data_IF_679189379322
#
_entry.id   IF_679189379322
#
_cell.length_a   1.000
_cell.length_b   1.000
_cell.length_c   1.000
_cell.angle_alpha   90.00
_cell.angle_beta   90.00
_cell.angle_gamma   90.00
#
_symmetry.space_group_name_H-M   'P 1'
#
loop_
_entity.id
_entity.type
_entity.pdbx_description
1 polymer ?
#
# COMPACT_ATOMS: atom_id res chain seq x y z
N UNK A 1 -3.15 5.53 6.94
CA UNK A 1 -2.67 6.32 5.69
C UNK A 1 -2.11 7.89 6.07
N UNK A 2 -2.37 8.62 7.13
CA UNK A 2 -1.75 10.13 7.69
C UNK A 2 -0.38 9.55 7.55
N UNK A 3 0.18 8.61 8.34
CA UNK A 3 1.43 7.99 8.56
C UNK A 3 1.97 7.62 6.87
N UNK A 4 1.67 7.06 6.38
CA UNK A 4 2.32 7.21 4.99
C UNK A 4 2.10 8.46 3.56
N UNK A 5 1.17 9.12 4.61
CA UNK A 5 1.43 10.64 3.96
C UNK A 5 2.29 11.62 4.26
N UNK A 6 2.56 11.10 5.32
CA UNK A 6 3.65 12.24 6.30
C UNK A 6 4.82 11.83 5.72
N UNK A 7 5.25 10.52 5.21
CA UNK A 7 6.59 9.84 4.68
C UNK A 7 6.54 10.05 3.62
N UNK A 8 5.52 9.88 2.70
CA UNK A 8 4.98 9.92 1.29
C UNK A 8 6.35 10.16 0.32
N UNK A 9 7.35 11.68 0.59
CA UNK A 9 8.48 11.81 0.03
C UNK A 9 9.52 10.80 -0.22
N UNK A 10 9.82 10.57 1.29
CA UNK A 10 11.10 9.37 1.11
C UNK A 10 10.97 8.40 -0.03
N UNK A 11 9.45 7.74 -0.16
CA UNK A 11 9.28 6.83 -1.04
C UNK A 11 9.74 7.03 -2.50
N UNK A 12 9.12 8.82 -2.93
CA UNK A 12 9.40 9.24 -4.13
C UNK A 12 11.08 9.19 -4.49
N UNK A 13 11.77 9.86 -3.45
CA UNK A 13 13.18 9.43 -3.53
C UNK A 13 13.48 8.27 -3.94
N UNK A 14 13.20 7.05 -3.51
CA UNK A 14 13.62 5.62 -4.00
C UNK A 14 12.80 4.68 -5.23
N UNK A 15 11.94 6.52 -6.13
CA UNK A 15 11.35 5.62 -7.50
C UNK A 15 10.22 4.99 -7.08
N UNK A 16 9.63 4.99 -6.01
CA UNK A 16 8.59 3.96 -5.40
C UNK A 16 7.05 4.49 -5.47
N UNK A 17 6.09 4.24 -6.56
CA UNK A 17 4.97 4.64 -6.45
C UNK A 17 4.47 3.83 -4.90
N UNK A 18 3.21 4.92 -4.67
CA UNK A 18 2.97 4.17 -3.15
C UNK A 18 1.07 4.50 -4.02
N UNK A 19 0.52 3.07 -3.53
CA UNK A 19 -0.96 2.77 -3.70
C UNK A 19 -1.42 2.61 -2.29
N UNK A 20 -2.34 2.89 -2.23
CA UNK A 20 -3.70 2.30 -1.01
C UNK A 20 -4.75 1.39 -1.57
N UNK A 21 -4.76 0.32 -1.00
CA UNK A 21 -5.95 -0.43 -1.76
C UNK A 21 -6.81 -0.84 -0.46
N UNK A 22 -8.67 -0.78 -0.32
CA UNK A 22 -9.23 -1.38 0.31
C UNK A 22 -10.71 -2.09 -0.24
N UNK A 23 -11.68 -3.21 0.37
CA UNK A 23 -12.58 -3.13 -0.42
C UNK A 23 -13.77 -2.41 -0.13
N UNK A 24 -13.40 -0.71 0.12
CA UNK A 24 -14.70 0.18 -0.32
C UNK A 24 -14.60 0.47 -1.80
N UNK A 25 -15.88 1.16 -1.55
CA UNK A 25 -15.90 1.68 -3.23
C UNK A 25 -15.61 3.11 -3.29
N UNK A 26 -15.35 2.94 -4.50
CA UNK A 26 -14.48 3.76 -5.44
C UNK A 26 -15.40 5.65 -4.77
N UNK A 27 -16.25 5.91 -4.75
CA UNK A 27 -16.79 6.86 -4.10
C UNK A 27 -16.26 6.78 -2.76
N UNK A 28 -16.32 6.22 -1.69
CA UNK A 28 -16.26 6.43 -0.49
C UNK A 28 -14.64 6.25 -0.28
N UNK A 29 -13.47 5.79 -1.18
CA UNK A 29 -12.00 6.23 -1.29
C UNK A 29 -11.73 7.47 -1.43
N UNK A 30 -12.97 7.90 -2.34
CA UNK A 30 -12.52 9.35 -3.11
C UNK A 30 -13.03 10.28 -1.86
N UNK A 31 -13.46 10.30 -0.94
CA UNK A 31 -13.84 11.07 -0.38
C UNK A 31 -13.31 11.07 1.23
N UNK A 32 -12.87 9.53 1.32
CA UNK A 32 -12.00 9.12 2.41
C UNK A 32 -10.46 10.15 1.94
N UNK A 33 -9.47 10.19 1.07
CA UNK A 33 -8.40 10.34 0.23
C UNK A 33 -8.78 12.31 0.50
N UNK A 34 -9.71 12.51 -0.07
CA UNK A 34 -10.09 14.20 -0.03
C UNK A 34 -9.96 14.32 1.59
N UNK A 35 -10.47 14.27 2.15
CA UNK A 35 -10.33 14.08 3.43
C UNK A 35 -9.05 14.09 4.84
N UNK A 36 -8.42 12.88 3.97
CA UNK A 36 -6.96 13.09 4.64
C UNK A 36 -5.78 13.65 3.79
N UNK A 37 -6.52 14.20 2.52
CA UNK A 37 -5.34 15.03 1.50
C UNK A 37 -4.52 14.27 1.60
N UNK A 38 -4.23 13.11 1.31
CA UNK A 38 -3.78 11.88 0.68
C UNK A 38 -3.09 12.32 -1.03
N UNK A 39 -1.80 12.58 -1.39
CA UNK A 39 -1.17 12.56 -2.35
C UNK A 39 -1.01 11.41 -3.45
N UNK A 40 -1.13 10.29 -2.79
CA UNK A 40 -0.82 9.30 -3.93
C UNK A 40 -2.62 8.52 -3.73
N UNK A 41 -3.16 7.70 -5.02
CA UNK A 41 -3.96 7.08 -4.96
C UNK A 41 -4.68 6.17 -3.86
N UNK A 42 -5.88 5.89 -3.77
CA UNK A 42 -6.68 5.22 -2.86
C UNK A 42 -7.74 4.45 -4.25
N UNK A 43 -6.86 2.93 -4.14
CA UNK A 43 -7.37 1.87 -4.79
C UNK A 43 -8.94 1.72 -4.50
N UNK A 44 -9.83 0.79 -5.21
CA UNK A 44 -11.11 0.11 -4.75
C UNK A 44 -11.23 -1.41 -5.12
N UNK A 45 -11.01 -2.31 -4.39
CA UNK A 45 -11.10 -3.43 -4.68
C UNK A 45 -12.51 -4.17 -4.42
N UNK A 46 -13.66 -3.02 -4.45
CA UNK A 46 -14.94 -3.86 -4.20
C UNK A 46 -15.88 -4.23 -4.46
N UNK A 47 -15.30 -4.52 -6.30
CA UNK A 47 -16.15 -5.50 -7.24
C UNK A 47 -16.25 -7.22 -7.27
N UNK A 48 -15.10 -7.42 -6.67
CA UNK A 48 -14.99 -8.71 -6.91
C UNK A 48 -13.65 -8.93 -5.26
N UNK A 49 -13.37 -8.08 -4.81
CA UNK A 49 -12.42 -8.47 -3.76
C UNK A 49 -11.32 -9.42 -4.29
N UNK A 50 -10.87 -9.29 -5.18
CA UNK A 50 -9.94 -10.28 -6.29
C UNK A 50 -8.64 -9.78 -5.53
N UNK A 51 -7.90 -8.78 -5.43
CA UNK A 51 -6.90 -8.15 -5.00
C UNK A 51 -6.67 -8.45 -3.43
N UNK A 52 -7.67 -8.45 -2.71
CA UNK A 52 -7.38 -9.10 -1.12
C UNK A 52 -7.64 -10.41 -1.21
N UNK A 53 -8.33 -11.03 -2.06
CA UNK A 53 -8.47 -12.98 -2.02
C UNK A 53 -7.25 -12.91 -2.25
N UNK A 54 -6.42 -12.37 -3.35
CA UNK A 54 -5.33 -12.86 -4.41
C UNK A 54 -4.10 -13.26 -3.11
N UNK A 55 -4.07 -11.97 -2.64
CA UNK A 55 -2.88 -11.47 -1.56
C UNK A 55 -2.93 -12.17 -0.13
N UNK A 56 -4.18 -13.06 -0.15
CA UNK A 56 -4.62 -13.88 1.09
C UNK A 56 -4.63 -13.22 2.75
N UNK A 57 -5.11 -11.68 2.31
CA UNK A 57 -5.81 -10.67 2.93
C UNK A 57 -7.40 -10.36 3.64
N UNK A 58 -7.77 -10.86 2.78
CA UNK A 58 -9.47 -10.77 2.67
C UNK A 58 -9.96 -11.41 3.97
N UNK A 59 -10.79 -10.96 5.46
CA UNK A 59 -11.19 -11.45 6.38
C UNK A 59 -12.54 -12.28 5.79
N UNK A 60 -12.43 -13.22 6.03
CA UNK A 60 -13.29 -14.59 5.93
C UNK A 60 -14.88 -13.61 6.61
N UNK A 61 -15.83 -13.75 5.61
CA UNK A 61 -16.70 -13.72 5.97
C UNK A 61 -17.83 -12.33 6.16
N UNK A 62 -16.02 -11.23 6.37
CA UNK A 62 -16.58 -9.86 6.44
C UNK A 62 -16.00 -8.86 5.80
N UNK A 63 -15.63 -9.33 4.71
CA UNK A 63 -15.66 -8.00 3.25
C UNK A 63 -14.60 -7.15 3.58
N UNK A 64 -14.02 -7.21 4.19
CA UNK A 64 -12.56 -6.11 4.75
C UNK A 64 -11.64 -7.11 4.66
N UNK A 65 -10.48 -6.17 4.13
CA UNK A 65 -8.94 -6.70 4.02
C UNK A 65 -8.51 -6.43 5.63
N UNK A 66 -7.42 -7.61 6.09
CA UNK A 66 -6.66 -7.11 7.38
C UNK A 66 -5.50 -5.84 6.68
N UNK A 67 -5.43 -5.05 7.69
CA UNK A 67 -4.01 -4.06 7.40
C UNK A 67 -2.91 -4.63 6.96
N UNK A 68 -2.44 -4.63 5.93
CA UNK A 68 -1.15 -5.42 5.55
C UNK A 68 -0.54 -4.35 4.34
N UNK A 69 1.19 -3.95 4.26
CA UNK A 69 1.96 -3.30 3.67
C UNK A 69 2.54 -4.50 3.25
N UNK A 70 2.50 -4.26 1.61
CA UNK A 70 3.93 -5.22 0.45
C UNK A 70 4.56 -4.00 0.27
N UNK A 71 5.79 -4.21 -0.03
CA UNK A 71 6.73 -3.65 -1.02
C UNK A 71 6.82 -4.56 -1.76
N UNK A 72 6.71 -4.04 -3.32
CA UNK A 72 6.76 -4.80 -4.54
C UNK A 72 7.91 -4.06 -5.35
N UNK A 73 8.90 -5.23 -5.80
CA UNK A 73 9.75 -4.80 -6.38
C UNK A 73 9.85 -4.58 -8.07
N UNK A 74 10.51 -3.70 -9.19
CA UNK A 74 10.48 -3.82 -10.44
C UNK A 74 10.29 -4.93 -11.52
N UNK A 75 10.21 -5.98 -10.66
CA UNK A 75 9.96 -7.49 -11.55
C UNK A 75 8.71 -7.98 -10.85
N UNK A 76 8.06 -7.44 -9.99
CA UNK A 76 6.33 -7.94 -9.37
C UNK A 76 6.70 -9.01 -8.50
N UNK A 77 8.29 -9.17 -7.50
CA UNK A 77 7.82 -9.86 -6.68
C UNK A 77 7.59 -9.09 -5.08
N UNK A 78 7.44 -9.78 -4.59
CA UNK A 78 7.26 -9.50 -2.66
C UNK A 78 8.96 -8.98 -2.27
N UNK A 79 9.27 -8.22 -1.96
CA UNK A 79 10.59 -8.09 -1.42
C UNK A 79 10.19 -8.12 0.36
N UNK A 80 9.02 -7.31 0.71
CA UNK A 80 8.73 -6.85 2.16
C UNK A 80 6.75 -7.02 2.19
N UNK A 81 6.55 -7.88 3.83
CA UNK A 81 5.53 -8.01 4.29
C UNK A 81 5.43 -7.17 5.80
N UNK A 82 4.64 -6.56 5.62
CA UNK A 82 4.01 -5.84 7.28
C UNK A 82 2.71 -6.20 7.80
N UNK A 83 2.26 -6.89 8.60
CA UNK A 83 1.01 -7.28 9.26
C UNK A 83 1.31 -6.73 9.91
N UNK A 84 -0.30 -5.78 10.42
CA UNK A 84 -0.81 -5.23 11.45
C UNK A 84 -0.10 -4.34 12.25
N UNK A 85 1.11 -3.79 12.20
CA UNK A 85 1.41 -2.96 12.03
C UNK A 85 1.95 -1.92 11.19
N UNK A 86 1.72 -0.65 11.84
CA UNK A 86 1.84 0.60 10.94
C UNK A 86 3.09 0.72 10.98
N UNK A 87 4.04 0.57 10.16
CA UNK A 87 5.24 0.85 10.02
C UNK A 87 5.91 1.40 8.58
N UNK A 88 5.53 2.81 8.56
CA UNK A 88 6.14 3.18 7.15
C UNK A 88 7.48 3.25 6.72
N UNK A 89 8.32 3.61 8.48
CA UNK A 89 9.75 3.42 8.38
C UNK A 89 10.31 1.92 7.64
N UNK A 90 9.49 0.81 8.12
CA UNK A 90 10.29 -0.15 7.65
C UNK A 90 10.13 -0.58 6.14
N UNK A 91 8.60 0.05 5.41
CA UNK A 91 7.98 -0.28 4.44
C UNK A 91 9.78 0.92 3.21
N UNK A 92 9.64 1.87 3.89
CA UNK A 92 10.60 2.89 3.49
C UNK A 92 12.00 2.14 3.38
N UNK A 93 12.57 1.81 4.21
CA UNK A 93 13.64 1.40 4.33
C UNK A 93 13.80 -0.16 3.22
N UNK A 94 12.52 -0.74 3.16
CA UNK A 94 13.11 -2.01 2.10
C UNK A 94 13.17 -1.39 0.45
N UNK A 95 12.03 -0.28 0.35
CA UNK A 95 12.11 0.57 -0.88
C UNK A 95 13.41 1.24 -0.99
N UNK A 96 14.54 1.81 0.23
CA UNK A 96 15.62 2.25 -0.56
C UNK A 96 16.85 1.17 -0.70
N UNK A 97 16.47 -0.01 -0.35
CA UNK A 97 17.56 -1.48 -0.51
C UNK A 97 17.00 -1.57 -1.70
N UNK A 98 15.87 -1.44 -2.41
CA UNK A 98 15.77 -1.74 -4.06
C UNK A 98 16.37 -1.34 -4.70
N UNK A 99 16.47 0.39 -4.35
CA UNK A 99 16.69 1.28 -5.34
C UNK A 99 18.39 1.08 -5.37
N UNK A 100 19.11 1.09 -4.46
CA UNK A 100 20.67 1.09 -4.25
C UNK A 100 20.65 -0.36 -4.66
N UNK A 101 20.37 -1.76 -4.56
CA UNK A 101 20.24 -2.83 -5.27
C UNK A 101 20.47 -2.60 -7.16
N UNK A 102 20.00 -1.72 -7.62
CA UNK A 102 19.87 -1.45 -8.67
C UNK A 102 21.10 -0.98 -9.49
N UNK A 103 21.25 -0.40 -8.39
CA UNK A 103 22.54 0.61 -9.00
C UNK A 103 23.90 0.05 -8.90
N UNK A 104 24.29 -1.85 -8.51
CA UNK A 104 25.53 -1.82 -8.53
C UNK A 104 25.39 -2.89 -9.84
#
# INVERSE_FOLDING_TARGET
MTAYQAGHAKFDESDTAMFGVSTDNSPSQKVFAEQLKLTFPLLSDFADRKVATEYGVLIPNRGMAYRVTFVIDKDGKIDYIEKDKLDPEGAGNACSRLAHKKAS
#
